data_IF_958967734527
#
_entry.id   IF_958967734527
#
_cell.length_a   1.000
_cell.length_b   1.000
_cell.length_c   1.000
_cell.angle_alpha   90.00
_cell.angle_beta   90.00
_cell.angle_gamma   90.00
#
_symmetry.space_group_name_H-M   'P 1'
#
loop_
_entity.id
_entity.type
_entity.pdbx_description
1 polymer ?
#
# COMPACT_ATOMS: atom_id res chain seq x y z
N UNK A 1 -18.70 20.63 8.80
CA UNK A 1 -19.94 20.32 8.95
C UNK A 1 -20.15 18.54 9.03
N UNK A 2 -19.64 18.01 10.23
CA UNK A 2 -19.17 16.64 10.53
C UNK A 2 -20.41 15.96 10.65
N UNK A 3 -22.11 16.62 11.07
CA UNK A 3 -23.19 16.29 11.31
C UNK A 3 -24.07 15.29 11.05
N UNK A 4 -23.62 14.69 9.24
CA UNK A 4 -24.77 14.32 8.92
C UNK A 4 -24.58 12.54 8.49
N UNK A 5 -23.12 12.12 9.02
CA UNK A 5 -22.85 10.84 8.46
C UNK A 5 -22.76 10.05 9.92
N UNK A 6 -22.45 11.08 10.80
CA UNK A 6 -22.86 9.85 12.48
C UNK A 6 -24.05 9.14 13.08
N UNK A 7 -24.71 10.52 12.10
CA UNK A 7 -26.52 9.84 12.16
C UNK A 7 -26.98 8.37 11.35
N UNK A 8 -26.01 8.12 10.71
CA UNK A 8 -26.30 6.48 9.80
C UNK A 8 -26.08 5.56 10.55
N UNK A 9 -24.84 5.62 11.53
CA UNK A 9 -24.29 4.38 12.04
C UNK A 9 -24.54 3.72 13.15
N UNK A 10 -24.80 2.51 13.62
CA UNK A 10 -25.32 1.87 14.54
C UNK A 10 -24.36 2.29 15.67
N UNK A 11 -25.24 2.75 16.64
CA UNK A 11 -24.47 3.16 18.15
C UNK A 11 -23.42 2.42 18.39
N UNK A 12 -23.71 0.88 18.36
CA UNK A 12 -22.54 -0.41 19.04
C UNK A 12 -21.08 0.25 17.78
N UNK A 13 -21.28 0.67 16.60
CA UNK A 13 -20.47 0.58 15.89
C UNK A 13 -19.58 1.70 15.92
N UNK A 14 -20.41 2.77 16.27
CA UNK A 14 -19.60 4.05 16.88
C UNK A 14 -18.20 4.07 17.39
N UNK A 15 -18.34 3.20 18.67
CA UNK A 15 -17.76 3.14 19.64
C UNK A 15 -15.84 2.68 18.91
N UNK A 16 -15.98 1.38 18.05
CA UNK A 16 -14.91 0.83 16.76
C UNK A 16 -14.82 1.80 16.04
N UNK A 17 -15.45 2.50 15.54
CA UNK A 17 -15.15 3.57 14.40
C UNK A 17 -14.33 4.86 15.33
N UNK A 18 -14.73 5.53 16.26
CA UNK A 18 -14.05 6.59 17.14
C UNK A 18 -12.97 5.65 17.33
N UNK A 19 -12.83 4.97 18.11
CA UNK A 19 -11.41 3.90 18.28
C UNK A 19 -10.50 3.96 17.28
N UNK A 20 -10.84 3.77 16.18
CA UNK A 20 -9.89 3.34 14.72
C UNK A 20 -9.94 4.50 14.39
N UNK A 21 -10.67 5.76 14.48
CA UNK A 21 -10.39 7.00 13.87
C UNK A 21 -9.74 8.15 14.97
N UNK A 22 -9.92 7.93 16.04
CA UNK A 22 -9.43 8.77 16.94
C UNK A 22 -8.05 8.48 17.62
N UNK A 23 -7.05 7.56 16.79
CA UNK A 23 -5.78 7.30 17.33
C UNK A 23 -4.41 8.12 16.44
N UNK A 24 -5.37 8.79 15.65
CA UNK A 24 -4.35 9.42 14.85
C UNK A 24 -3.21 9.09 14.74
N UNK A 25 -1.93 9.28 14.30
CA UNK A 25 -0.59 8.24 13.63
C UNK A 25 -0.68 6.83 13.92
N UNK A 26 -1.56 6.58 14.78
CA UNK A 26 -1.57 5.14 15.26
C UNK A 26 -2.65 3.84 14.42
N UNK A 27 -3.57 4.42 13.35
CA UNK A 27 -3.94 3.99 13.13
C UNK A 27 -3.17 2.63 11.86
N UNK A 28 -2.47 3.19 11.54
CA UNK A 28 -1.74 2.14 10.40
C UNK A 28 -1.20 1.43 11.26
N UNK A 29 -0.69 1.27 12.39
CA UNK A 29 -0.26 0.43 13.18
C UNK A 29 -0.89 -0.74 13.21
N UNK A 30 -2.48 -0.39 13.88
CA UNK A 30 -3.32 -1.02 13.90
C UNK A 30 -3.86 -1.87 12.83
N UNK A 31 -3.85 -1.38 12.05
CA UNK A 31 -4.07 -2.16 10.39
C UNK A 31 -2.94 -2.87 10.52
N UNK A 32 -1.76 -3.14 10.60
CA UNK A 32 -0.68 -3.70 10.19
C UNK A 32 -0.79 -5.41 11.17
N UNK A 33 -1.47 -5.13 12.39
CA UNK A 33 -1.54 -6.04 13.83
C UNK A 33 -2.79 -6.61 12.98
N UNK A 34 -3.77 -6.20 12.03
CA UNK A 34 -5.06 -6.24 12.08
C UNK A 34 -4.28 -7.48 10.71
N UNK A 35 -3.54 -6.74 10.22
CA UNK A 35 -2.91 -8.00 8.50
C UNK A 35 -2.04 -8.88 9.02
N UNK A 36 -1.67 -8.99 10.01
CA UNK A 36 -0.26 -9.92 10.58
C UNK A 36 -0.96 -10.58 11.39
N UNK A 37 -2.32 -10.41 12.10
CA UNK A 37 -2.99 -11.71 12.44
C UNK A 37 -3.84 -12.74 10.87
N UNK A 38 -4.51 -11.82 10.42
CA UNK A 38 -4.61 -12.44 9.16
C UNK A 38 -3.54 -13.34 8.31
N UNK A 39 -2.51 -12.80 8.45
CA UNK A 39 -1.56 -13.29 7.95
C UNK A 39 -0.52 -14.63 8.69
N UNK A 40 -0.91 -14.69 9.57
CA UNK A 40 -0.90 -15.97 10.91
C UNK A 40 -2.04 -16.94 11.07
N UNK A 41 -3.03 -16.26 10.44
CA UNK A 41 -4.77 -17.55 10.05
C UNK A 41 -3.94 -18.01 8.66
N UNK A 42 -3.82 -17.23 7.78
CA UNK A 42 -2.90 -18.22 6.49
C UNK A 42 -2.37 -19.18 6.79
N UNK A 43 -1.23 -18.70 7.25
CA UNK A 43 -0.09 -19.02 7.29
C UNK A 43 -0.38 -20.86 8.34
N UNK A 44 -1.52 -20.65 8.63
CA UNK A 44 -1.80 -21.72 9.77
C UNK A 44 -2.42 -23.35 8.73
N UNK A 45 -3.43 -21.99 7.65
CA UNK A 45 -3.77 -23.08 6.75
C UNK A 45 -2.87 -23.31 5.86
N UNK A 46 -2.38 -22.64 5.07
CA UNK A 46 -1.00 -23.14 4.24
C UNK A 46 0.54 -23.46 5.15
N UNK A 47 0.27 -24.61 5.80
CA UNK A 47 1.00 -25.52 6.13
C UNK A 47 2.80 -25.70 5.33
N UNK A 48 2.30 -25.72 4.13
CA UNK A 48 3.11 -25.94 3.19
C UNK A 48 3.91 -24.78 2.92
N UNK A 49 3.40 -23.62 3.01
CA UNK A 49 4.33 -22.14 2.54
C UNK A 49 4.01 -22.43 1.21
N UNK A 50 2.66 -22.61 0.63
CA UNK A 50 2.91 -22.49 -0.60
C UNK A 50 2.55 -21.57 -1.27
N UNK A 51 1.92 -20.35 -1.34
CA UNK A 51 1.80 -19.53 -1.57
C UNK A 51 3.10 -18.35 -1.58
N UNK A 52 4.30 -18.61 -0.39
CA UNK A 52 5.14 -18.36 -0.36
C UNK A 52 6.17 -19.15 -1.67
N UNK A 53 6.51 -20.15 -1.55
CA UNK A 53 6.71 -20.87 -2.88
C UNK A 53 6.48 -20.24 -4.25
N UNK A 54 5.36 -20.29 -4.61
CA UNK A 54 4.54 -19.61 -6.08
C UNK A 54 5.33 -18.21 -6.17
N UNK A 55 5.31 -17.21 -4.93
CA UNK A 55 5.74 -16.10 -4.98
C UNK A 55 6.97 -16.00 -5.45
N UNK A 56 7.96 -16.90 -5.08
CA UNK A 56 9.25 -17.07 -6.06
C UNK A 56 9.48 -16.96 -7.17
N UNK A 57 8.80 -17.55 -7.59
CA UNK A 57 8.27 -18.08 -9.36
C UNK A 57 7.57 -16.88 -10.27
N UNK A 58 7.35 -15.83 -9.43
CA UNK A 58 6.85 -14.98 -10.11
C UNK A 58 7.62 -14.05 -10.93
N UNK A 59 7.20 -14.36 -12.52
CA UNK A 59 8.09 -13.80 -13.34
C UNK A 59 7.91 -12.16 -13.66
N UNK A 60 8.45 -11.37 -14.42
CA UNK A 60 8.54 -9.93 -14.42
C UNK A 60 7.44 -9.37 -14.84
N UNK A 61 6.85 -10.05 -15.79
CA UNK A 61 5.40 -9.98 -16.63
C UNK A 61 4.11 -9.94 -15.30
N UNK A 62 4.41 -10.84 -14.45
CA UNK A 62 2.97 -11.15 -13.55
C UNK A 62 3.03 -10.10 -12.16
N UNK A 63 4.52 -9.61 -12.14
CA UNK A 63 4.92 -8.28 -11.30
C UNK A 63 4.12 -7.42 -12.03
N UNK A 64 4.17 -7.34 -12.59
CA UNK A 64 3.42 -5.70 -13.51
C UNK A 64 2.13 -6.31 -13.73
N UNK A 65 1.23 -7.32 -14.15
CA UNK A 65 0.38 -8.05 -14.13
C UNK A 65 -1.06 -7.84 -12.46
N UNK A 66 0.07 -7.34 -11.58
CA UNK A 66 -0.52 -7.44 -10.18
C UNK A 66 -1.36 -5.83 -9.99
N UNK A 67 -0.93 -4.83 -11.36
CA UNK A 67 -1.31 -3.53 -11.29
C UNK A 67 -2.90 -3.87 -11.15
N UNK A 68 -3.54 -5.31 -12.12
CA UNK A 68 -5.39 -5.33 -11.54
C UNK A 68 -6.00 -6.36 -10.28
N UNK A 69 -4.59 -7.03 -9.89
CA UNK A 69 -5.13 -7.35 -8.66
C UNK A 69 -5.62 -6.15 -7.60
N UNK A 70 -3.93 -4.93 -7.65
CA UNK A 70 -4.28 -3.91 -7.05
C UNK A 70 -5.64 -2.81 -7.26
N UNK A 71 -6.24 -2.84 -8.26
CA UNK A 71 -7.55 -2.50 -9.27
C UNK A 71 -8.29 -3.13 -8.60
N UNK A 72 -8.56 -4.43 -8.96
CA UNK A 72 -9.56 -5.27 -7.90
C UNK A 72 -9.79 -5.26 -6.46
N UNK A 73 -8.58 -4.79 -5.69
CA UNK A 73 -8.84 -4.86 -4.37
C UNK A 73 -8.82 -3.13 -4.12
N UNK A 74 -8.88 -2.60 -4.88
CA UNK A 74 -9.64 -1.07 -5.24
C UNK A 74 -10.93 -0.92 -4.86
N UNK A 75 -11.88 -1.89 -5.49
CA UNK A 75 -13.13 -1.94 -5.47
C UNK A 75 -14.06 -2.41 -3.95
N UNK A 76 -12.68 -2.62 -3.37
CA UNK A 76 -13.51 -3.68 -2.12
C UNK A 76 -12.68 -2.53 -0.93
N UNK A 77 -13.99 -2.89 0.00
CA UNK A 77 -12.95 -2.19 1.33
C UNK A 77 -12.64 -0.48 1.73
N UNK A 78 -13.06 0.02 0.67
CA UNK A 78 -12.75 1.65 0.60
C UNK A 78 -14.17 2.32 1.82
N UNK A 79 -13.37 2.58 2.93
CA UNK A 79 -14.22 2.96 4.01
C UNK A 79 -13.74 4.43 4.00
N UNK A 80 -14.92 5.86 3.85
CA UNK A 80 -15.14 6.69 3.60
C UNK A 80 -15.28 7.37 4.95
N UNK A 81 -14.40 7.29 6.19
CA UNK A 81 -14.87 7.70 7.73
C UNK A 81 -14.62 9.50 7.57
N UNK A 82 -13.31 9.93 7.27
CA UNK A 82 -12.89 11.21 7.75
C UNK A 82 -12.06 11.39 6.48
N UNK A 83 -11.20 10.58 5.99
CA UNK A 83 -10.24 10.23 4.94
C UNK A 83 -10.62 8.74 4.31
N UNK A 84 -10.44 8.40 3.03
CA UNK A 84 -10.89 7.26 2.55
C UNK A 84 -10.04 6.47 3.08
N UNK A 85 -9.99 5.43 3.77
CA UNK A 85 -9.35 4.31 3.83
C UNK A 85 -9.32 3.10 3.35
N UNK A 86 -8.09 2.53 2.44
CA UNK A 86 -8.37 1.75 1.10
C UNK A 86 -7.96 0.54 1.63
N UNK A 87 -8.70 -0.15 3.00
CA UNK A 87 -8.53 -1.26 3.39
C UNK A 87 -7.82 -2.56 2.54
N UNK A 88 -8.53 -2.58 1.20
CA UNK A 88 -8.29 -3.41 0.36
C UNK A 88 -7.10 -3.55 -0.15
N UNK A 89 -6.73 -2.63 -0.81
CA UNK A 89 -5.39 -2.12 -0.99
C UNK A 89 -4.51 -2.70 -0.21
N UNK A 90 -4.60 -1.55 0.77
CA UNK A 90 -3.66 -1.59 1.92
C UNK A 90 -3.43 -3.44 2.27
N UNK A 91 -4.27 -3.97 2.75
CA UNK A 91 -3.88 -5.65 2.73
C UNK A 91 -3.37 -6.01 1.81
N UNK A 92 -3.94 -6.21 0.08
CA UNK A 92 -3.42 -6.56 -0.45
C UNK A 92 -1.70 -6.57 -1.10
N UNK A 93 -1.27 -5.37 -1.02
CA UNK A 93 -0.21 -4.47 -0.42
C UNK A 93 0.79 -5.61 0.39
N UNK A 94 0.43 -5.77 1.86
CA UNK A 94 1.03 -6.56 2.27
C UNK A 94 0.91 -7.84 2.16
N UNK A 95 0.16 -8.24 1.62
CA UNK A 95 0.09 -9.74 1.43
C UNK A 95 0.95 -10.13 0.21
N UNK A 96 1.42 -9.11 -0.73
CA UNK A 96 1.96 -9.52 -1.81
C UNK A 96 3.09 -9.12 -1.47
N UNK A 97 3.48 -8.08 -0.54
CA UNK A 97 4.72 -7.84 0.60
C UNK A 97 5.39 -8.99 1.02
N UNK A 98 4.76 -9.57 1.43
CA UNK A 98 4.97 -11.23 2.10
C UNK A 98 5.56 -11.84 1.18
N UNK A 99 3.99 -12.86 0.05
CA UNK A 99 4.31 -13.54 -0.64
C UNK A 99 5.13 -13.27 -1.82
N UNK A 100 5.12 -11.93 -2.53
CA UNK A 100 6.54 -11.92 -3.68
C UNK A 100 7.63 -11.65 -3.32
N UNK A 101 7.69 -10.22 -2.71
CA UNK A 101 8.38 -9.22 -2.75
C UNK A 101 9.56 -9.90 -1.20
N UNK A 102 9.19 -10.63 -0.64
CA UNK A 102 9.94 -11.14 0.01
C UNK A 102 11.19 -12.02 -0.52
N UNK A 103 11.19 -12.37 -1.70
CA UNK A 103 12.17 -13.30 -2.44
C UNK A 103 13.14 -12.20 -2.96
N UNK A 104 14.39 -12.59 -2.55
CA UNK A 104 15.64 -11.90 -3.71
C UNK A 104 15.23 -11.76 -5.09
N UNK A 105 14.71 -13.13 -5.05
CA UNK A 105 14.77 -13.20 -7.08
C UNK A 105 14.16 -12.26 -7.72
N UNK A 106 12.64 -12.44 -6.95
CA UNK A 106 11.94 -11.01 -7.62
C UNK A 106 12.30 -9.95 -6.74
N UNK A 107 13.04 -9.22 -6.01
CA UNK A 107 13.05 -8.07 -5.72
C UNK A 107 14.38 -7.21 -6.53
N UNK A 108 15.32 -8.92 -7.46
CA UNK A 108 15.76 -8.46 -8.92
C UNK A 108 15.77 -8.09 -9.27
N UNK A 109 14.78 -9.08 -9.71
CA UNK A 109 14.08 -8.57 -11.60
C UNK A 109 13.34 -7.42 -11.27
N UNK A 110 12.85 -6.63 -10.11
CA UNK A 110 12.12 -5.33 -9.59
C UNK A 110 13.45 -4.55 -10.33
N UNK A 111 14.48 -4.70 -9.39
CA UNK A 111 15.47 -3.95 -9.76
C UNK A 111 15.79 -3.60 -11.61
N UNK A 112 15.71 -4.58 -12.71
CA UNK A 112 15.88 -4.92 -13.40
C UNK A 112 15.11 -4.02 -14.07
N UNK A 113 14.16 -3.79 -14.00
CA UNK A 113 12.56 -3.12 -14.56
C UNK A 113 12.65 -1.41 -13.89
N UNK A 114 13.66 -1.29 -13.40
CA UNK A 114 13.45 -0.42 -12.55
C UNK A 114 13.47 1.15 -13.02
N UNK A 115 14.08 1.48 -14.65
CA UNK A 115 14.34 2.50 -15.50
C UNK A 115 12.61 2.35 -15.94
N UNK A 116 11.81 0.97 -16.68
CA UNK A 116 10.75 1.07 -17.36
C UNK A 116 9.95 1.45 -16.43
N UNK A 117 9.78 1.08 -15.12
CA UNK A 117 8.57 1.29 -14.52
C UNK A 117 8.43 2.62 -13.51
N UNK A 118 9.91 3.45 -13.74
CA UNK A 118 10.12 4.98 -13.24
C UNK A 118 9.89 6.08 -14.50
N UNK A 119 9.82 5.33 -16.49
CA UNK A 119 9.28 6.20 -16.61
C UNK A 119 7.74 6.21 -17.00
N UNK A 120 7.41 4.81 -17.07
CA UNK A 120 5.67 4.56 -16.73
C UNK A 120 5.69 5.61 -15.69
N UNK A 121 6.07 5.22 -14.20
CA UNK A 121 5.19 6.15 -13.48
C UNK A 121 5.31 7.91 -13.35
N UNK A 122 6.65 8.37 -14.18
CA UNK A 122 6.54 9.87 -14.29
C UNK A 122 5.57 10.04 -15.55
N UNK A 123 5.43 9.29 -16.89
CA UNK A 123 4.63 9.47 -17.47
C UNK A 123 3.20 9.34 -17.23
N UNK A 124 2.83 8.70 -16.01
CA UNK A 124 1.49 8.17 -15.24
C UNK A 124 1.45 9.57 -14.11
N UNK A 125 2.46 10.08 -13.91
CA UNK A 125 2.05 11.25 -12.95
C UNK A 125 1.63 12.13 -13.77
N UNK A 126 2.42 12.70 -15.05
CA UNK A 126 2.04 14.01 -15.98
C UNK A 126 0.64 13.85 -16.22
N UNK A 127 0.41 12.11 -16.75
CA UNK A 127 -1.09 11.93 -17.18
C UNK A 127 -2.42 12.22 -16.15
N UNK A 128 -2.08 11.76 -15.25
CA UNK A 128 -2.64 11.78 -13.45
C UNK A 128 -3.17 12.62 -13.18
N UNK A 129 -1.81 13.88 -13.16
CA UNK A 129 -2.16 15.25 -12.61
C UNK A 129 -3.00 16.23 -14.23
N UNK A 130 -2.66 16.28 -15.21
CA UNK A 130 -3.71 16.56 -15.89
C UNK A 130 -4.86 16.16 -16.03
N UNK A 131 -5.24 15.18 -15.92
CA UNK A 131 -6.68 14.55 -15.92
C UNK A 131 -7.18 14.90 -14.58
N UNK A 132 -6.83 14.96 -13.28
CA UNK A 132 -7.50 15.27 -12.18
C UNK A 132 -7.28 17.07 -11.88
N UNK A 133 -6.61 17.44 -12.82
CA UNK A 133 -6.49 19.23 -12.89
C UNK A 133 -7.82 19.54 -12.37
N UNK A 134 -7.72 20.69 -11.35
CA UNK A 134 -9.16 21.36 -11.57
C UNK A 134 -10.23 20.15 -10.56
N UNK A 135 -9.80 18.95 -10.23
CA UNK A 135 -10.87 18.37 -9.56
C UNK A 135 -10.71 17.54 -8.30
N UNK A 136 -11.15 17.16 -7.45
CA UNK A 136 -11.25 16.43 -6.06
C UNK A 136 -11.04 15.52 -6.48
N UNK A 137 -9.53 14.96 -6.41
CA UNK A 137 -8.66 13.62 -7.08
C UNK A 137 -9.06 12.57 -5.50
N UNK A 138 -9.52 13.14 -4.71
CA UNK A 138 -10.18 11.82 -3.50
C UNK A 138 -11.80 11.36 -3.90
N UNK A 139 -12.47 11.76 -5.05
CA UNK A 139 -13.65 11.10 -5.24
C UNK A 139 -13.11 10.00 -5.58
N UNK A 140 -14.45 8.78 -5.28
CA UNK A 140 -14.27 7.47 -5.55
C UNK A 140 -13.82 6.98 -6.82
N UNK A 141 -14.77 7.78 -7.70
CA UNK A 141 -14.28 7.81 -9.68
C UNK A 141 -12.78 7.77 -10.53
N UNK A 142 -12.08 8.54 -9.49
CA UNK A 142 -10.64 8.46 -9.69
C UNK A 142 -9.75 7.33 -8.71
N UNK A 143 -10.17 7.21 -7.58
CA UNK A 143 -9.08 6.36 -6.83
C UNK A 143 -9.53 4.70 -7.05
N UNK A 144 -11.03 4.24 -7.66
CA UNK A 144 -11.31 3.54 -8.22
C UNK A 144 -11.35 3.66 -9.43
N UNK A 145 -10.97 3.96 -9.97
CA UNK A 145 -10.03 4.14 -11.78
C UNK A 145 -8.63 3.29 -12.10
N UNK A 146 -8.84 2.20 -13.22
CA UNK A 146 -8.14 1.01 -13.42
C UNK A 146 -6.84 2.39 -13.84
N UNK A 147 -6.77 3.54 -14.38
CA UNK A 147 -5.53 3.86 -14.37
C UNK A 147 -4.90 4.38 -13.29
N UNK A 148 -5.56 4.89 -12.76
CA UNK A 148 -4.93 5.26 -11.18
C UNK A 148 -4.26 4.36 -10.96
N UNK A 149 -4.76 3.18 -10.27
CA UNK A 149 -4.35 2.02 -9.96
C UNK A 149 -3.14 1.60 -10.32
N UNK A 150 -2.75 1.56 -11.91
CA UNK A 150 -2.31 0.82 -12.45
C UNK A 150 -0.61 2.30 -12.43
N UNK A 151 -0.96 3.49 -12.94
CA UNK A 151 -0.24 3.67 -12.11
C UNK A 151 0.33 4.64 -10.70
N UNK A 152 -0.26 4.20 -9.77
CA UNK A 152 0.11 3.82 -8.06
C UNK A 152 0.98 2.45 -8.32
N UNK A 153 0.50 1.21 -8.91
CA UNK A 153 1.50 -0.13 -9.04
C UNK A 153 2.74 0.34 -9.30
N UNK A 154 3.07 1.27 -10.66
CA UNK A 154 3.93 1.86 -11.58
C UNK A 154 5.30 1.96 -10.16
N UNK A 155 4.62 3.71 -9.55
CA UNK A 155 5.03 3.73 -8.66
C UNK A 155 5.90 3.31 -7.40
N UNK A 156 5.18 2.13 -7.39
CA UNK A 156 5.18 1.18 -6.11
C UNK A 156 6.41 0.37 -7.05
N UNK A 157 6.86 0.15 -8.02
CA UNK A 157 7.86 -0.80 -8.27
C UNK A 157 8.69 0.00 -8.86
N UNK A 158 8.52 1.32 -9.09
CA UNK A 158 10.00 2.35 -9.66
C UNK A 158 10.58 2.70 -8.07
N UNK A 159 9.66 2.84 -6.79
CA UNK A 159 10.64 3.20 -5.48
C UNK A 159 10.77 1.99 -4.89
N UNK A 160 10.39 0.68 -5.11
CA UNK A 160 11.02 -0.53 -4.80
C UNK A 160 12.58 -0.72 -5.64
N UNK A 161 12.30 -0.60 -6.39
CA UNK A 161 13.66 -1.25 -7.98
C UNK A 161 14.60 -0.41 -7.27
N UNK A 162 14.26 1.20 -7.16
CA UNK A 162 15.29 2.07 -6.92
C UNK A 162 16.09 1.98 -6.08
N UNK A 163 15.01 2.04 -5.03
CA UNK A 163 15.36 1.57 -3.53
C UNK A 163 16.54 0.83 -2.73
N UNK A 164 16.22 -0.51 -3.50
CA UNK A 164 17.23 -1.71 -3.55
C UNK A 164 18.06 -1.56 -4.36
N UNK A 165 18.40 -0.63 -5.53
CA UNK A 165 19.80 -0.45 -6.06
C UNK A 165 20.68 1.06 -5.44
N UNK A 166 19.82 1.63 -4.95
CA UNK A 166 20.47 2.64 -4.49
C UNK A 166 20.98 2.91 -2.98
N UNK A 167 19.71 1.95 -1.87
CA UNK A 167 20.33 1.93 -0.82
C UNK A 167 20.32 0.46 -0.46
N UNK A 168 20.73 -0.57 -1.04
CA UNK A 168 21.36 -1.58 -0.44
C UNK A 168 22.71 -1.84 0.45
N UNK A 169 23.69 -0.69 0.36
CA UNK A 169 24.66 -0.81 1.23
C UNK A 169 24.38 0.40 2.36
N UNK A 170 24.55 -0.04 3.62
CA UNK A 170 24.29 0.04 4.76
C UNK A 170 25.55 1.22 5.06
N UNK A 171 24.91 2.00 5.03
CA UNK A 171 25.15 3.58 5.42
C UNK A 171 25.01 3.92 6.65
N UNK A 172 26.02 5.06 7.55
CA UNK A 172 25.88 5.66 8.77
C UNK A 172 23.99 6.35 8.14
N UNK A 173 24.04 7.21 7.69
CA UNK A 173 22.53 7.57 7.60
C UNK A 173 21.64 6.32 7.30
N UNK A 174 21.28 5.47 6.43
CA UNK A 174 20.72 4.11 6.56
C UNK A 174 20.14 4.00 7.67
N UNK A 175 21.13 3.46 8.36
CA UNK A 175 21.15 2.70 9.71
C UNK A 175 21.10 3.75 10.94
N UNK A 176 20.99 4.88 10.90
CA UNK A 176 20.15 6.14 11.39
C UNK A 176 18.53 6.21 11.57
N UNK A 177 18.28 6.25 9.93
CA UNK A 177 16.80 6.36 9.47
C UNK A 177 16.55 5.05 9.70
N UNK A 178 16.94 3.67 9.65
CA UNK A 178 16.17 2.53 10.25
C UNK A 178 15.95 2.20 11.45
N UNK A 179 16.62 2.69 12.72
CA UNK A 179 16.72 2.23 13.70
C UNK A 179 15.53 3.75 14.61
N UNK A 180 15.43 4.59 13.98
CA UNK A 180 14.56 5.73 14.23
C UNK A 180 13.14 5.50 13.69
N UNK A 181 12.77 4.88 12.82
CA UNK A 181 11.74 5.01 12.07
C UNK A 181 10.48 4.66 12.09
N UNK A 182 10.16 4.12 13.52
CA UNK A 182 9.44 4.10 14.45
C UNK A 182 9.06 5.94 14.94
N UNK A 183 10.29 6.71 15.58
CA UNK A 183 9.80 7.74 16.52
C UNK A 183 9.81 8.91 15.05
N UNK A 184 10.29 8.48 13.58
CA UNK A 184 9.99 9.54 12.75
C UNK A 184 8.54 9.24 12.10
N UNK A 185 8.01 7.99 12.62
CA UNK A 185 6.42 7.89 11.86
C UNK A 185 5.68 8.32 12.82
N UNK A 186 5.98 8.25 14.13
CA UNK A 186 5.46 9.40 15.16
C UNK A 186 5.01 10.72 15.37
N UNK A 187 6.04 11.05 15.13
CA UNK A 187 6.44 12.54 14.45
C UNK A 187 6.28 13.37 13.42
N UNK A 188 5.94 12.56 12.81
CA UNK A 188 6.19 13.51 10.97
C UNK A 188 4.31 14.04 11.24
N UNK A 189 3.21 13.62 11.76
CA UNK A 189 1.83 13.22 12.09
C UNK A 189 1.41 14.60 12.33
N UNK A 190 2.01 15.21 13.47
CA UNK A 190 1.53 16.94 13.72
C UNK A 190 2.75 17.66 13.01
N UNK A 191 3.21 17.70 11.94
CA UNK A 191 4.29 18.55 11.38
C UNK A 191 3.81 18.53 10.19
N UNK A 192 2.90 17.73 9.33
CA UNK A 192 2.19 18.37 8.83
C UNK A 192 0.59 18.78 8.86
#
# INVERSE_FOLDING_TARGET
RMGGAVDTIPKPLLYPISVLSGIGPLWFVQLLFLFSTILVLIRRIDRNDRLFRIGEKCSSWLICAFALLIWGAAQVGNMPVITTYRIGIYLTAFLLGYAVFAHETVMERVERMRWGTLAVALIGAAAYGAWTNGQNFTDAAYLQSLWANVYLWAVVLAVLGNARHYLHQETAVSRFFTQRSYALYVVHYPVL
#
